data_IF_225515226189
#
_entry.id   IF_225515226189
#
_cell.length_a   1.000
_cell.length_b   1.000
_cell.length_c   1.000
_cell.angle_alpha   90.00
_cell.angle_beta   90.00
_cell.angle_gamma   90.00
#
_symmetry.space_group_name_H-M   'P 1'
#
loop_
_entity.id
_entity.type
_entity.pdbx_description
1 polymer ?
#
# COMPACT_ATOMS: atom_id res chain seq x y z
N UNK A 1 1.47 -30.74 28.33
CA UNK A 1 2.64 -30.04 27.58
C UNK A 1 1.94 -28.14 27.54
N UNK A 2 2.58 -27.22 27.74
CA UNK A 2 2.40 -26.10 27.80
C UNK A 2 2.10 -25.52 26.54
N UNK A 3 0.73 -24.82 26.22
CA UNK A 3 0.41 -24.53 25.20
C UNK A 3 0.84 -22.79 24.45
N UNK A 4 1.71 -23.00 23.50
CA UNK A 4 2.26 -21.88 23.64
C UNK A 4 1.80 -21.23 22.31
N UNK A 5 1.26 -19.91 22.10
CA UNK A 5 0.99 -19.12 21.49
C UNK A 5 2.15 -18.22 20.64
N UNK A 6 1.57 -18.16 19.39
CA UNK A 6 2.74 -16.98 18.38
C UNK A 6 1.56 -15.53 18.49
N UNK A 7 1.54 -14.78 19.24
CA UNK A 7 1.18 -13.17 19.13
C UNK A 7 1.69 -11.91 18.58
N UNK A 8 1.02 -11.87 17.57
CA UNK A 8 1.34 -10.64 16.28
C UNK A 8 0.94 -9.33 16.54
N UNK A 9 0.04 -9.25 17.53
CA UNK A 9 -0.59 -7.43 17.99
C UNK A 9 -0.46 -7.55 19.23
N UNK A 10 -0.54 -6.29 19.63
CA UNK A 10 -1.02 -5.90 21.06
C UNK A 10 -2.59 -6.07 21.88
N UNK A 11 -3.44 -7.06 21.32
CA UNK A 11 -4.48 -7.72 21.52
C UNK A 11 -4.27 -8.34 22.76
N UNK A 12 -5.36 -8.55 24.37
CA UNK A 12 -5.25 -9.22 25.25
C UNK A 12 -6.16 -10.23 24.82
N UNK A 13 -6.68 -10.33 23.90
CA UNK A 13 -7.94 -11.70 23.13
C UNK A 13 -6.73 -12.38 22.56
N UNK A 14 -5.73 -12.12 22.31
CA UNK A 14 -4.83 -13.37 22.00
C UNK A 14 -3.97 -14.23 22.97
N UNK A 15 -3.82 -13.69 23.92
CA UNK A 15 -3.21 -14.31 25.03
C UNK A 15 -3.93 -14.49 26.67
N UNK A 16 -5.28 -14.27 26.66
CA UNK A 16 -6.14 -14.11 27.84
C UNK A 16 -6.18 -15.94 28.69
N UNK A 17 -6.25 -16.62 27.51
CA UNK A 17 -6.32 -18.11 27.92
C UNK A 17 -4.87 -19.22 28.38
N UNK A 18 -3.49 -18.17 28.09
CA UNK A 18 -1.92 -19.14 27.67
C UNK A 18 -1.69 -18.96 28.71
N UNK A 19 -0.29 -19.33 28.85
CA UNK A 19 0.49 -19.61 30.11
C UNK A 19 1.61 -19.42 29.19
N UNK A 20 1.95 -19.44 28.19
CA UNK A 20 3.77 -19.48 27.61
C UNK A 20 2.96 -18.50 26.03
N UNK A 21 3.86 -17.46 25.60
CA UNK A 21 3.52 -16.99 24.66
C UNK A 21 4.84 -16.57 23.84
N UNK A 22 5.28 -17.05 22.80
CA UNK A 22 6.26 -16.18 21.34
C UNK A 22 6.18 -14.37 20.88
N UNK A 23 6.26 -13.75 21.09
CA UNK A 23 5.75 -12.29 20.85
C UNK A 23 6.95 -11.70 19.56
N UNK A 24 6.42 -11.25 19.09
CA UNK A 24 6.86 -10.46 17.26
C UNK A 24 7.31 -8.64 18.01
N UNK A 25 8.31 -8.26 18.77
CA UNK A 25 8.76 -7.08 18.97
C UNK A 25 9.12 -6.72 17.33
N UNK A 26 8.29 -5.49 17.61
CA UNK A 26 9.30 -4.96 16.04
C UNK A 26 9.98 -3.20 16.37
N UNK A 27 10.11 -3.17 17.84
CA UNK A 27 10.36 -1.84 18.44
C UNK A 27 10.97 -1.76 19.70
N UNK A 28 11.48 -2.76 20.16
CA UNK A 28 12.53 -2.84 20.89
C UNK A 28 11.94 -2.95 22.24
N UNK A 29 10.57 -2.67 22.16
CA UNK A 29 9.52 -2.54 23.56
C UNK A 29 9.80 -4.14 24.45
N UNK A 30 10.69 -4.45 25.02
CA UNK A 30 11.05 -5.58 25.36
C UNK A 30 9.66 -6.52 25.97
N UNK A 31 8.65 -6.79 25.22
CA UNK A 31 7.54 -7.16 25.34
C UNK A 31 6.80 -6.96 26.10
N UNK A 32 7.39 -5.84 26.80
CA UNK A 32 6.37 -5.74 28.27
C UNK A 32 5.59 -4.43 27.76
N UNK A 33 5.04 -4.03 26.27
CA UNK A 33 3.48 -3.05 26.37
C UNK A 33 2.46 -4.16 25.62
N UNK A 34 3.46 -5.19 25.45
CA UNK A 34 2.38 -6.31 24.52
C UNK A 34 1.83 -7.19 25.82
N UNK A 35 2.20 -7.49 26.70
CA UNK A 35 1.68 -8.66 27.72
C UNK A 35 1.97 -8.13 29.07
N UNK A 36 0.99 -8.15 29.93
CA UNK A 36 1.06 -6.91 30.99
C UNK A 36 0.54 -8.12 32.10
N UNK A 37 0.59 -9.42 31.77
CA UNK A 37 0.16 -10.52 32.85
C UNK A 37 1.70 -11.10 33.10
N UNK A 38 2.31 -11.15 34.60
CA UNK A 38 3.48 -11.84 35.22
C UNK A 38 3.00 -13.45 35.11
N UNK A 39 1.98 -14.04 35.10
CA UNK A 39 1.93 -15.41 34.87
C UNK A 39 1.88 -16.28 33.66
N UNK A 40 2.17 -15.25 32.75
CA UNK A 40 2.73 -15.74 31.26
C UNK A 40 4.07 -15.59 30.83
N UNK A 41 4.40 -16.76 30.35
CA UNK A 41 5.84 -16.82 30.21
C UNK A 41 6.18 -16.49 28.69
N UNK A 42 7.04 -15.11 28.43
CA UNK A 42 6.96 -14.47 26.91
C UNK A 42 8.46 -14.60 26.25
N UNK A 43 8.73 -15.40 25.34
CA UNK A 43 9.89 -15.21 24.49
C UNK A 43 9.55 -14.45 23.76
N UNK A 44 10.57 -13.38 23.55
CA UNK A 44 11.14 -12.63 22.48
C UNK A 44 11.39 -12.62 21.09
N UNK A 45 10.61 -11.97 19.86
CA UNK A 45 11.43 -12.31 18.88
C UNK A 45 12.00 -10.72 18.49
N UNK A 46 12.97 -9.86 18.50
CA UNK A 46 13.45 -8.90 17.52
C UNK A 46 13.41 -8.99 16.14
N UNK A 47 12.33 -8.33 15.41
CA UNK A 47 12.27 -8.28 14.41
C UNK A 47 13.48 -7.17 13.57
N UNK A 48 13.88 -6.40 14.56
CA UNK A 48 14.82 -5.71 14.09
C UNK A 48 16.19 -6.62 13.64
N UNK A 49 16.69 -7.53 14.92
CA UNK A 49 17.56 -8.38 14.66
C UNK A 49 17.44 -9.07 13.54
N UNK A 50 16.45 -9.83 13.08
CA UNK A 50 16.14 -10.80 12.07
C UNK A 50 16.77 -9.87 10.58
N UNK A 51 16.27 -8.46 10.92
CA UNK A 51 16.14 -7.73 9.47
C UNK A 51 17.53 -7.08 9.28
N UNK A 52 17.98 -7.08 10.16
CA UNK A 52 19.45 -6.20 9.92
C UNK A 52 20.50 -7.34 9.21
N UNK A 53 20.00 -8.57 9.25
CA UNK A 53 21.04 -9.82 8.63
C UNK A 53 20.72 -9.53 7.29
N UNK A 54 19.69 -8.84 6.33
CA UNK A 54 19.41 -9.06 5.24
C UNK A 54 20.42 -8.26 4.32
N UNK A 55 21.36 -9.10 3.54
CA UNK A 55 22.18 -8.47 2.77
C UNK A 55 22.19 -8.39 1.31
N UNK A 56 23.30 -7.42 0.71
CA UNK A 56 22.79 -7.12 -0.76
C UNK A 56 22.07 -8.09 -1.46
N UNK A 57 22.95 -10.01 -1.39
CA UNK A 57 22.24 -10.92 -1.96
C UNK A 57 20.74 -10.91 -2.10
N UNK A 58 20.35 -10.93 -0.91
CA UNK A 58 18.54 -11.34 -0.47
C UNK A 58 17.82 -9.83 -1.09
N UNK A 59 18.46 -8.45 -0.38
CA UNK A 59 18.09 -7.49 -1.56
C UNK A 59 18.04 -7.30 -2.65
N UNK A 60 19.06 -8.35 -3.57
CA UNK A 60 19.15 -8.15 -5.11
C UNK A 60 17.87 -9.24 -5.34
N UNK A 61 17.35 -10.65 -4.71
CA UNK A 61 16.77 -11.52 -5.19
C UNK A 61 15.35 -10.75 -4.45
N UNK A 62 15.25 -10.53 -3.77
CA UNK A 62 14.00 -9.04 -3.14
C UNK A 62 13.36 -8.69 -4.73
N UNK A 63 14.36 -7.87 -4.69
CA UNK A 63 14.12 -6.96 -6.27
C UNK A 63 13.93 -7.64 -7.63
N UNK A 64 14.56 -8.72 -7.77
CA UNK A 64 13.95 -9.53 -8.83
C UNK A 64 12.84 -10.25 -8.95
N UNK A 65 12.42 -10.64 -7.77
CA UNK A 65 11.13 -11.41 -7.55
C UNK A 65 9.75 -10.42 -7.60
N UNK A 66 9.90 -9.11 -6.87
CA UNK A 66 8.72 -8.30 -6.71
C UNK A 66 9.25 -7.24 -8.16
N UNK A 67 10.06 -7.37 -9.18
CA UNK A 67 10.05 -7.53 -10.17
C UNK A 67 8.91 -8.28 -11.14
N UNK A 68 9.20 -8.99 -11.53
CA UNK A 68 8.75 -10.24 -11.96
C UNK A 68 7.22 -10.43 -11.60
N UNK A 69 6.62 -10.03 -10.20
CA UNK A 69 5.72 -10.22 -9.62
C UNK A 69 4.90 -8.40 -10.65
N UNK A 70 5.36 -7.89 -10.12
CA UNK A 70 4.86 -6.82 -10.63
C UNK A 70 4.69 -6.96 -12.14
N UNK A 71 5.52 -7.29 -13.21
CA UNK A 71 4.94 -7.40 -14.59
C UNK A 71 3.69 -8.47 -14.73
N UNK A 72 3.21 -9.23 -13.83
CA UNK A 72 2.24 -9.79 -13.98
C UNK A 72 0.94 -9.07 -13.67
N UNK A 73 1.37 -8.45 -12.46
CA UNK A 73 0.76 -7.60 -12.31
C UNK A 73 -0.06 -6.46 -13.15
N UNK A 74 0.68 -6.15 -13.68
CA UNK A 74 0.59 -4.91 -15.24
C UNK A 74 -0.13 -5.95 -16.14
N UNK A 75 0.18 -7.41 -16.92
CA UNK A 75 -0.52 -7.89 -17.56
C UNK A 75 -2.09 -7.72 -16.94
N UNK A 76 -2.21 -8.59 -15.76
CA UNK A 76 -3.76 -8.66 -15.38
C UNK A 76 -4.49 -7.33 -15.18
N UNK A 77 -3.40 -6.38 -14.99
CA UNK A 77 -4.31 -4.89 -14.97
C UNK A 77 -4.74 -4.03 -15.99
N UNK A 78 -3.81 -4.90 -17.33
CA UNK A 78 -4.34 -4.27 -18.23
C UNK A 78 -5.83 -5.45 -19.35
N UNK A 79 -5.42 -7.00 -18.80
CA UNK A 79 -6.46 -7.71 -19.57
C UNK A 79 -7.91 -7.25 -18.48
N UNK A 80 -8.01 -6.88 -17.18
CA UNK A 80 -8.79 -6.52 -16.75
C UNK A 80 -9.69 -5.38 -17.34
N UNK A 81 -8.73 -4.36 -17.52
CA UNK A 81 -9.11 -3.41 -17.61
C UNK A 81 -9.24 -2.75 -19.37
N UNK A 82 -8.96 -4.62 -20.14
CA UNK A 82 -9.46 -3.93 -21.40
C UNK A 82 -8.06 -3.17 -22.50
N UNK A 83 -7.01 -2.97 -21.48
CA UNK A 83 -5.92 -1.93 -21.92
C UNK A 83 -4.80 -1.92 -22.43
N UNK A 84 -3.73 -1.32 -23.11
CA UNK A 84 -2.73 -1.92 -23.49
C UNK A 84 -1.96 -0.65 -23.25
N UNK A 85 -1.73 -0.80 -22.04
CA UNK A 85 -1.09 0.75 -20.97
C UNK A 85 0.41 0.02 -21.21
N UNK A 86 1.44 0.93 -21.18
CA UNK A 86 2.74 0.83 -21.29
C UNK A 86 3.49 -0.33 -19.98
N UNK A 87 4.07 -0.80 -19.51
CA UNK A 87 4.61 -0.82 -18.15
C UNK A 87 4.61 0.71 -17.09
N UNK A 88 5.60 1.73 -17.91
CA UNK A 88 6.32 2.55 -17.67
C UNK A 88 4.67 3.17 -17.13
N UNK A 89 3.23 3.16 -17.61
CA UNK A 89 2.56 3.54 -17.19
C UNK A 89 1.81 3.22 -15.70
N UNK A 90 1.65 1.84 -15.56
CA UNK A 90 1.65 1.43 -14.53
C UNK A 90 2.95 1.56 -13.02
N UNK A 91 3.79 1.62 -13.96
CA UNK A 91 5.07 2.04 -13.05
C UNK A 91 4.32 3.65 -12.03
N UNK A 92 4.12 4.40 -12.86
CA UNK A 92 3.45 5.91 -12.53
C UNK A 92 2.47 5.52 -11.71
N UNK A 93 1.35 5.33 -12.02
CA UNK A 93 -0.08 4.63 -10.97
C UNK A 93 0.02 3.93 -10.18
N UNK A 94 0.67 2.83 -10.30
CA UNK A 94 0.51 1.70 -8.65
C UNK A 94 1.99 0.79 -8.24
N UNK A 95 3.25 1.67 -9.02
CA UNK A 95 4.15 1.11 -8.15
C UNK A 95 5.29 1.02 -7.36
N UNK A 96 4.49 2.49 -6.40
CA UNK A 96 4.60 2.76 -5.54
C UNK A 96 3.68 2.23 -4.18
N UNK A 97 3.06 1.94 -4.91
CA UNK A 97 2.09 1.45 -3.80
C UNK A 97 2.72 -0.18 -3.65
N UNK A 98 2.99 -1.03 -4.92
CA UNK A 98 3.47 -2.14 -4.97
C UNK A 98 4.93 -2.60 -4.54
N UNK A 99 5.58 -1.70 -4.85
CA UNK A 99 6.75 -1.55 -4.05
C UNK A 99 6.40 -1.65 -2.43
N UNK A 100 5.44 -0.30 -1.86
CA UNK A 100 5.93 -0.28 -0.55
C UNK A 100 5.22 -1.73 -0.12
N UNK A 101 4.19 -2.42 -0.56
CA UNK A 101 3.41 -3.33 0.00
C UNK A 101 4.55 -5.03 -0.13
N UNK A 102 5.16 -4.99 -1.32
CA UNK A 102 6.00 -5.80 -1.42
C UNK A 102 7.29 -6.01 -0.19
N UNK A 103 7.55 -4.93 0.09
CA UNK A 103 8.65 -4.35 1.38
C UNK A 103 7.88 -4.94 2.52
N UNK A 104 6.61 -4.32 2.93
CA UNK A 104 6.26 -4.44 4.19
C UNK A 104 5.73 -6.14 4.10
N UNK A 105 5.38 -6.82 3.38
CA UNK A 105 5.04 -8.55 3.19
C UNK A 105 6.76 -9.31 3.60
N UNK A 106 7.17 -8.69 2.53
CA UNK A 106 9.01 -9.52 2.83
C UNK A 106 9.11 -9.37 3.99
N UNK A 107 8.99 -8.27 4.86
CA UNK A 107 8.99 -8.17 6.36
C UNK A 107 8.52 -8.99 7.12
N UNK A 108 7.03 -9.11 6.86
CA UNK A 108 6.25 -9.86 7.84
C UNK A 108 6.98 -11.41 7.64
N UNK A 109 6.80 -12.22 6.05
CA UNK A 109 7.03 -13.14 5.72
C UNK A 109 8.28 -13.46 6.15
N UNK A 110 9.25 -12.79 6.31
CA UNK A 110 10.82 -13.39 6.72
C UNK A 110 10.73 -13.55 8.11
N UNK A 111 10.44 -12.35 8.86
CA UNK A 111 9.93 -12.77 10.46
C UNK A 111 9.01 -13.74 10.97
N UNK A 112 8.08 -14.18 10.39
CA UNK A 112 7.44 -15.33 10.42
C UNK A 112 8.22 -16.64 10.13
N UNK A 113 8.93 -16.62 8.86
CA UNK A 113 9.88 -17.83 8.59
C UNK A 113 10.89 -18.27 9.89
N UNK A 114 11.79 -17.03 10.20
CA UNK A 114 12.42 -17.48 11.50
C UNK A 114 11.90 -17.83 12.71
N UNK A 115 10.60 -17.54 12.78
CA UNK A 115 9.89 -18.08 13.93
C UNK A 115 9.77 -19.22 13.75
N UNK A 116 8.94 -19.45 12.27
CA UNK A 116 8.76 -21.05 12.19
C UNK A 116 9.61 -21.90 12.67
N UNK A 117 10.86 -21.34 11.87
CA UNK A 117 12.22 -22.40 12.10
C UNK A 117 12.85 -22.52 13.42
N UNK A 118 12.65 -21.53 13.73
CA UNK A 118 13.12 -21.89 15.65
C UNK A 118 12.11 -22.40 16.23
N UNK A 119 10.64 -22.32 16.38
CA UNK A 119 9.75 -22.98 16.86
C UNK A 119 8.53 -23.57 16.78
N UNK A 120 8.97 -24.44 15.44
CA UNK A 120 7.86 -24.78 14.18
C UNK A 120 6.53 -24.50 14.11
N UNK A 121 5.11 -25.65 14.39
CA UNK A 121 3.99 -24.93 14.90
C UNK A 121 4.17 -24.29 15.69
N UNK A 122 3.30 -23.04 15.79
CA UNK A 122 2.65 -22.30 17.12
C UNK A 122 1.23 -22.55 16.83
N UNK A 123 0.55 -22.64 17.94
CA UNK A 123 -0.96 -21.82 17.81
C UNK A 123 -0.70 -20.28 17.46
N UNK A 124 -1.64 -19.89 16.37
CA UNK A 124 -1.68 -18.31 16.00
C UNK A 124 -2.46 -18.06 15.71
N UNK A 125 -3.81 -17.48 16.62
CA UNK A 125 -5.24 -17.24 16.61
C UNK A 125 -5.46 -15.97 15.60
N UNK A 126 -6.26 -15.77 15.22
CA UNK A 126 -6.65 -14.61 14.20
C UNK A 126 -7.82 -13.89 15.05
N UNK A 127 -7.71 -12.73 14.84
CA UNK A 127 -8.76 -11.93 14.99
C UNK A 127 -9.78 -12.21 13.91
N UNK A 128 -11.34 -12.00 14.32
CA UNK A 128 -12.55 -12.33 13.05
C UNK A 128 -12.42 -11.05 12.61
N UNK A 129 -11.79 -10.95 11.22
CA UNK A 129 -11.39 -9.67 10.94
C UNK A 129 -11.41 -10.46 9.36
N UNK A 130 -12.19 -9.97 8.23
CA UNK A 130 -12.09 -10.76 7.01
C UNK A 130 -11.08 -9.74 5.87
N UNK A 131 -10.99 -10.25 5.33
CA UNK A 131 -9.72 -9.58 3.98
C UNK A 131 -10.26 -8.31 3.74
N UNK A 132 -11.49 -7.81 2.98
CA UNK A 132 -12.59 -6.79 2.68
C UNK A 132 -12.50 -5.84 3.29
N UNK A 133 -12.36 -6.28 4.97
CA UNK A 133 -12.15 -4.97 6.17
C UNK A 133 -10.82 -3.97 5.87
N UNK A 134 -9.72 -4.81 5.44
CA UNK A 134 -8.85 -4.37 5.81
C UNK A 134 -7.93 -3.77 4.26
N UNK A 135 -8.96 -3.92 2.58
CA UNK A 135 -8.91 -3.28 1.83
C UNK A 135 -8.88 -2.25 1.71
N UNK A 136 -7.84 -1.43 1.11
CA UNK A 136 -7.57 -0.24 0.96
C UNK A 136 -8.27 0.24 -0.59
N UNK A 137 -8.91 1.88 -0.23
CA UNK A 137 -9.31 1.99 -1.25
C UNK A 137 -8.57 2.76 -2.43
N UNK A 138 -7.24 3.74 -1.72
CA UNK A 138 -6.34 4.26 -2.32
C UNK A 138 -5.04 3.67 -1.56
N UNK A 139 -3.81 4.14 -2.32
CA UNK A 139 -2.60 3.89 -2.02
C UNK A 139 -2.11 4.47 -0.44
N UNK A 140 -2.72 5.46 -0.53
CA UNK A 140 -2.74 6.81 0.93
C UNK A 140 -2.93 5.75 1.94
N UNK A 141 -4.70 5.43 1.91
CA UNK A 141 -5.25 4.53 2.82
C UNK A 141 -4.13 3.04 3.04
N UNK A 142 -3.55 2.22 2.02
CA UNK A 142 -3.09 1.27 2.16
C UNK A 142 -1.43 1.58 3.16
N UNK A 143 -0.97 2.52 2.50
CA UNK A 143 0.34 3.10 3.54
C UNK A 143 -0.22 3.41 5.21
N UNK A 144 -1.46 3.58 5.64
CA UNK A 144 -1.45 3.86 6.70
C UNK A 144 -2.35 2.96 7.42
N UNK A 145 -2.75 1.82 6.80
CA UNK A 145 -3.17 1.02 7.15
C UNK A 145 -2.33 -0.07 7.21
N UNK A 146 -0.85 -0.08 6.90
CA UNK A 146 0.35 -1.01 6.83
C UNK A 146 0.90 -0.86 8.03
N UNK A 147 0.62 0.26 9.08
CA UNK A 147 0.90 1.32 10.16
C UNK A 147 0.16 0.27 11.67
N UNK A 148 -0.97 -0.14 11.64
CA UNK A 148 -2.22 -0.53 11.85
C UNK A 148 -1.60 -2.00 12.88
N UNK A 149 -1.87 -2.11 14.15
CA UNK A 149 -1.61 -3.36 14.46
C UNK A 149 -2.67 -4.49 14.23
N UNK A 150 -3.91 -4.33 13.78
CA UNK A 150 -4.59 -4.85 13.16
C UNK A 150 -4.55 -5.35 11.65
N UNK A 151 -3.67 -4.27 11.24
CA UNK A 151 -3.26 -4.92 9.69
C UNK A 151 -2.23 -5.90 9.30
N UNK A 152 -1.23 -5.55 10.54
CA UNK A 152 0.09 -6.11 11.14
C UNK A 152 -0.07 -7.53 11.89
N UNK A 153 -1.19 -7.79 12.26
CA UNK A 153 -1.82 -9.05 12.86
C UNK A 153 -1.85 -9.82 12.06
N UNK A 154 -3.24 -9.49 11.09
CA UNK A 154 -3.38 -10.04 9.94
C UNK A 154 -2.31 -10.49 9.04
N UNK A 155 -1.02 -10.01 8.65
CA UNK A 155 0.08 -10.35 7.56
C UNK A 155 0.47 -11.12 8.32
N UNK A 156 0.83 -10.95 9.66
CA UNK A 156 1.89 -11.92 10.38
C UNK A 156 1.26 -13.63 10.10
N UNK A 157 0.21 -12.97 10.99
CA UNK A 157 -0.72 -14.26 10.78
C UNK A 157 -0.91 -15.22 9.51
N UNK A 158 -1.13 -14.54 8.33
CA UNK A 158 -0.85 -15.06 7.19
C UNK A 158 0.23 -15.74 6.22
N UNK A 159 1.50 -15.12 7.19
CA UNK A 159 3.16 -15.05 6.89
C UNK A 159 3.25 -16.64 7.66
N UNK A 160 2.66 -16.77 8.86
CA UNK A 160 2.84 -17.82 9.21
C UNK A 160 2.51 -19.01 9.51
N UNK A 161 1.18 -18.42 8.50
CA UNK A 161 0.56 -19.89 8.06
C UNK A 161 0.65 -20.61 6.69
N UNK A 162 1.41 -19.29 6.06
CA UNK A 162 2.13 -20.18 4.61
C UNK A 162 3.29 -20.64 5.17
N UNK A 163 3.88 -20.81 5.84
CA UNK A 163 5.42 -21.39 5.66
C UNK A 163 4.80 -22.49 6.75
N UNK A 164 3.76 -22.47 7.75
CA UNK A 164 3.69 -23.60 8.42
C UNK A 164 3.13 -24.90 7.61
N UNK A 165 2.45 -24.43 6.88
CA UNK A 165 1.82 -25.14 5.50
C UNK A 165 0.42 -25.69 6.17
N UNK A 166 0.35 -24.83 7.12
CA UNK A 166 -0.93 -24.89 7.94
C UNK A 166 -2.41 -24.99 6.86
N UNK A 167 -3.17 -26.12 6.45
CA UNK A 167 -4.33 -25.75 6.78
C UNK A 167 -5.41 -25.73 6.96
N UNK A 168 -4.68 -26.07 8.26
CA UNK A 168 -5.56 -26.09 9.90
C UNK A 168 -6.25 -24.99 10.40
N UNK A 169 -7.37 -25.49 11.08
CA UNK A 169 -8.46 -24.14 11.44
C UNK A 169 -7.49 -23.33 12.14
N UNK A 170 -7.43 -22.51 11.78
CA UNK A 170 -6.56 -20.80 12.60
C UNK A 170 -7.84 -20.97 13.53
N UNK A 171 -7.57 -20.65 14.93
CA UNK A 171 -8.16 -20.36 15.79
C UNK A 171 -9.07 -19.01 16.01
N UNK A 172 -10.30 -18.86 15.59
CA UNK A 172 -11.01 -17.49 15.10
C UNK A 172 -11.52 -17.12 16.77
N UNK A 173 -10.61 -15.71 17.05
CA UNK A 173 -11.45 -15.01 18.07
C UNK A 173 -12.15 -13.65 17.55
N UNK A 174 -13.34 -14.19 18.34
CA UNK A 174 -14.07 -12.58 17.95
C UNK A 174 -13.66 -11.65 19.02
N UNK A 175 -13.56 -10.13 18.30
CA UNK A 175 -13.14 -9.43 18.82
C UNK A 175 -13.80 -7.63 17.92
N UNK A 176 -15.48 -7.56 18.03
CA UNK A 176 -15.90 -7.03 17.70
C UNK A 176 -15.52 -5.26 17.55
N UNK A 177 -14.96 -5.16 18.79
CA UNK A 177 -14.33 -3.36 19.32
C UNK A 177 -12.91 -3.80 17.61
N UNK A 178 -12.36 -4.46 17.97
CA UNK A 178 -11.25 -4.40 16.81
C UNK A 178 -11.73 -3.88 15.65
N UNK A 179 -13.09 -4.27 15.29
CA UNK A 179 -13.81 -3.94 13.94
C UNK A 179 -13.62 -2.58 13.90
N UNK A 180 -14.84 -1.85 15.37
CA UNK A 180 -15.27 -0.61 15.37
C UNK A 180 -14.16 0.38 15.25
N UNK A 181 -12.79 0.21 15.82
CA UNK A 181 -11.66 0.88 15.93
C UNK A 181 -11.14 1.13 14.29
N UNK A 182 -11.07 -0.14 13.58
CA UNK A 182 -10.71 -0.18 12.13
C UNK A 182 -11.56 0.91 11.49
N UNK A 183 -12.90 0.37 11.94
CA UNK A 183 -14.05 1.58 11.02
C UNK A 183 -13.79 2.71 11.36
N UNK A 184 -13.85 3.24 12.67
CA UNK A 184 -13.45 5.01 12.65
C UNK A 184 -12.13 5.39 12.46
N UNK A 185 -11.11 4.83 12.58
CA UNK A 185 -9.91 5.04 12.38
C UNK A 185 -10.13 5.33 10.71
N UNK A 186 -10.61 4.52 10.26
CA UNK A 186 -11.20 4.91 8.68
C UNK A 186 -11.82 5.93 8.25
N UNK A 187 -12.56 6.07 8.87
CA UNK A 187 -14.00 7.31 8.63
C UNK A 187 -13.13 8.28 8.76
N UNK A 188 -12.14 8.39 10.35
CA UNK A 188 -11.03 9.83 10.08
C UNK A 188 -10.73 10.30 9.11
N UNK A 189 -9.37 9.61 8.42
CA UNK A 189 -8.39 9.32 7.41
C UNK A 189 -9.02 9.54 6.07
N UNK A 190 -10.56 9.16 6.22
CA UNK A 190 -11.45 9.79 4.81
C UNK A 190 -11.47 8.64 4.06
N UNK A 191 -10.94 7.14 4.16
CA UNK A 191 -10.33 5.86 3.67
C UNK A 191 -9.36 6.43 2.40
N UNK A 192 -8.00 7.39 2.81
CA UNK A 192 -7.08 8.41 1.90
C UNK A 192 -7.75 8.96 0.79
N UNK A 193 -9.00 9.18 0.64
CA UNK A 193 -9.82 10.26 -0.24
C UNK A 193 -9.48 11.90 -0.47
N UNK A 194 -9.16 12.82 -1.36
CA UNK A 194 -8.70 13.83 -1.47
C UNK A 194 -10.11 14.34 -1.20
N UNK A 195 -10.05 15.37 -0.53
CA UNK A 195 -10.94 16.58 -0.05
C UNK A 195 -11.21 16.95 -1.14
N UNK A 196 -12.42 17.61 -1.89
CA UNK A 196 -12.68 17.92 -2.98
C UNK A 196 -12.60 19.73 -2.19
N UNK A 197 -11.83 20.66 -3.14
CA UNK A 197 -11.56 22.34 -3.22
C UNK A 197 -12.14 23.03 -3.94
N UNK A 198 -12.96 24.53 -4.18
CA UNK A 198 -13.21 24.79 -5.38
C UNK A 198 -12.51 25.70 -5.97
N UNK A 199 -12.67 25.75 -6.95
CA UNK A 199 -11.16 26.84 -7.68
C UNK A 199 -11.49 28.37 -7.47
N UNK A 200 -10.39 29.16 -6.94
CA UNK A 200 -10.91 30.48 -7.25
C UNK A 200 -10.77 31.19 -8.70
N UNK A 201 -11.72 32.30 -8.71
CA UNK A 201 -11.42 33.10 -10.09
C UNK A 201 -10.44 33.51 -10.02
N UNK A 202 -9.41 33.71 -9.76
CA UNK A 202 -8.21 33.97 -10.47
C UNK A 202 -6.94 32.99 -11.27
N UNK A 203 -7.06 31.89 -10.45
CA UNK A 203 -7.63 30.35 -11.21
C UNK A 203 -7.73 30.03 -12.02
N UNK A 204 -9.07 30.56 -12.58
CA UNK A 204 -9.81 30.41 -13.44
C UNK A 204 -9.21 31.43 -14.77
N UNK A 205 -9.15 32.53 -14.41
CA UNK A 205 -8.04 33.37 -15.39
C UNK A 205 -6.83 33.01 -15.84
N UNK A 206 -6.12 32.51 -15.29
CA UNK A 206 -4.90 32.08 -15.11
C UNK A 206 -4.40 30.63 -16.24
N UNK A 207 -5.59 30.13 -15.83
CA UNK A 207 -5.86 28.84 -17.23
C UNK A 207 -6.01 29.07 -18.35
N UNK A 208 -6.79 30.64 -18.48
CA UNK A 208 -7.19 30.93 -19.28
C UNK A 208 -5.91 31.31 -20.09
N UNK A 209 -4.58 32.07 -19.44
CA UNK A 209 -3.68 32.65 -20.21
C UNK A 209 -2.77 31.67 -20.63
N UNK A 210 -2.32 30.44 -19.71
CA UNK A 210 -1.64 29.47 -19.70
C UNK A 210 -2.53 28.07 -20.24
N UNK A 211 -2.65 27.97 -21.37
CA UNK A 211 -3.41 26.89 -21.72
C UNK A 211 -2.31 25.57 -22.35
N UNK A 212 -1.03 26.24 -22.71
CA UNK A 212 -0.03 25.30 -22.70
C UNK A 212 1.45 25.72 -21.80
N UNK A 213 1.24 25.07 -20.73
CA UNK A 213 2.16 25.14 -19.79
C UNK A 213 3.29 24.20 -19.92
N UNK A 214 4.72 24.62 -20.34
CA UNK A 214 5.62 23.87 -20.71
C UNK A 214 6.24 22.96 -19.94
N UNK A 215 5.84 23.89 -17.89
CA UNK A 215 6.29 23.09 -17.12
C UNK A 215 5.30 23.09 -16.16
N UNK A 216 5.12 21.93 -15.57
CA UNK A 216 4.49 21.84 -14.15
C UNK A 216 4.38 21.45 -13.09
N UNK A 217 4.34 22.44 -12.25
CA UNK A 217 4.87 22.52 -10.40
C UNK A 217 3.54 22.05 -10.14
N UNK A 218 3.17 20.88 -9.21
CA UNK A 218 2.31 19.90 -8.81
C UNK A 218 2.62 19.48 -7.64
N UNK A 219 1.75 20.11 -6.14
CA UNK A 219 2.55 19.71 -5.08
C UNK A 219 3.35 19.58 -4.64
N UNK A 220 4.39 21.02 -4.46
CA UNK A 220 5.48 21.40 -4.70
C UNK A 220 5.09 21.57 -2.93
N UNK A 221 6.03 21.11 -2.20
CA UNK A 221 6.10 21.44 -0.98
C UNK A 221 6.95 23.09 0.07
N UNK A 222 6.26 24.21 -0.95
CA UNK A 222 7.10 25.54 -0.85
C UNK A 222 6.07 26.62 -0.38
N UNK A 223 6.32 27.84 0.34
CA UNK A 223 5.44 28.72 0.27
C UNK A 223 5.11 29.25 -0.62
N UNK A 224 3.88 29.85 -0.91
CA UNK A 224 3.05 30.47 -1.89
C UNK A 224 4.09 31.50 -2.93
N UNK A 225 4.62 32.37 -2.44
CA UNK A 225 5.73 33.51 -2.34
C UNK A 225 6.81 32.76 -3.63
N UNK A 226 7.09 31.26 -2.98
CA UNK A 226 8.59 30.78 -3.72
C UNK A 226 8.16 29.92 -4.87
N UNK A 227 6.52 29.31 -4.76
CA UNK A 227 6.25 28.71 -5.72
C UNK A 227 6.03 30.29 -6.78
N UNK A 228 5.27 30.88 -6.72
CA UNK A 228 5.46 31.94 -7.56
C UNK A 228 6.49 32.35 -8.29
N UNK A 229 7.72 32.40 -7.61
CA UNK A 229 8.97 32.34 -8.04
C UNK A 229 9.59 31.28 -8.61
N UNK A 230 9.16 30.34 -8.65
CA UNK A 230 9.91 29.29 -9.17
C UNK A 230 9.39 29.39 -10.32
N UNK A 231 8.01 29.20 -10.55
CA UNK A 231 7.06 29.20 -11.65
C UNK A 231 7.71 30.78 -13.11
N UNK A 232 8.02 31.86 -12.85
CA UNK A 232 8.89 32.94 -12.59
C UNK A 232 10.06 32.36 -13.12
N UNK A 233 10.90 31.56 -12.74
CA UNK A 233 12.11 31.95 -12.72
C UNK A 233 12.32 30.44 -14.16
N UNK A 234 11.12 29.71 -14.02
CA UNK A 234 11.01 28.59 -15.16
C UNK A 234 10.33 29.20 -16.69
N UNK A 235 10.08 30.66 -16.91
CA UNK A 235 9.32 31.20 -17.72
C UNK A 235 7.81 30.32 -17.99
N UNK A 236 7.30 29.88 -16.83
CA UNK A 236 5.79 30.01 -16.93
C UNK A 236 4.89 30.37 -15.94
N UNK A 237 3.79 30.96 -16.28
CA UNK A 237 2.70 31.67 -15.77
C UNK A 237 2.74 31.03 -14.16
N UNK A 238 2.04 31.59 -12.66
CA UNK A 238 2.05 31.08 -12.38
C UNK A 238 0.20 30.14 -12.39
N UNK A 239 0.40 28.71 -11.77
CA UNK A 239 -0.66 27.90 -11.61
C UNK A 239 -0.84 27.46 -10.76
N UNK A 240 -1.83 27.48 -10.09
CA UNK A 240 -2.13 26.10 -8.92
C UNK A 240 -2.73 24.82 -9.15
N UNK A 241 -2.38 23.85 -9.44
CA UNK A 241 -2.92 22.59 -9.70
C UNK A 241 -3.58 21.67 -8.74
N UNK A 242 -4.50 21.27 -9.11
CA UNK A 242 -5.23 20.55 -8.04
C UNK A 242 -5.81 19.43 -8.24
N UNK A 243 -5.38 18.28 -7.86
CA UNK A 243 -5.51 17.21 -8.09
C UNK A 243 -6.88 16.51 -7.43
N UNK A 244 -8.03 16.95 -6.52
CA UNK A 244 -9.55 16.26 -5.68
C UNK A 244 -10.07 16.21 -6.29
N UNK A 245 -9.98 15.48 -7.42
CA UNK A 245 -11.57 14.78 -7.96
C UNK A 245 -12.38 14.04 -6.47
N UNK A 246 -13.11 13.84 -6.12
CA UNK A 246 -14.14 13.53 -5.37
C UNK A 246 -14.23 11.74 -5.96
N UNK A 247 -13.03 11.00 -5.31
CA UNK A 247 -12.79 9.63 -5.17
C UNK A 247 -13.66 9.02 -4.19
N UNK A 248 -14.68 8.29 -4.80
CA UNK A 248 -15.84 6.91 -3.81
C UNK A 248 -15.22 5.93 -3.36
N UNK A 249 -15.27 5.37 -2.53
CA UNK A 249 -15.47 3.72 -2.57
C UNK A 249 -16.39 3.06 -3.40
N UNK A 250 -15.25 2.39 -3.85
CA UNK A 250 -16.49 1.49 -5.11
C UNK A 250 -16.69 0.14 -4.53
N UNK A 251 -17.56 -0.95 -5.05
CA UNK A 251 -18.22 -1.94 -4.79
C UNK A 251 -17.46 -3.13 -4.68
N UNK A 252 -17.06 -4.19 -3.66
CA UNK A 252 -15.76 -4.80 -4.09
C UNK A 252 -16.58 -6.42 -5.22
N UNK A 253 -15.53 -6.49 -6.17
CA UNK A 253 -15.74 -7.68 -6.89
C UNK A 253 -15.35 -8.73 -6.55
N UNK A 254 -15.84 -9.85 -5.91
CA UNK A 254 -15.27 -10.71 -5.06
C UNK A 254 -14.54 -11.67 -6.13
N UNK A 255 -15.38 -12.10 -7.05
CA UNK A 255 -15.59 -13.08 -8.27
C UNK A 255 -14.09 -12.60 -9.12
N UNK A 256 -14.16 -11.48 -9.61
CA UNK A 256 -12.90 -10.61 -10.37
C UNK A 256 -11.08 -10.57 -9.47
N UNK A 257 -11.37 -10.56 -7.97
CA UNK A 257 -10.68 -10.59 -7.10
C UNK A 257 -9.96 -12.17 -7.03
N UNK A 258 -10.58 -12.97 -6.50
CA UNK A 258 -10.31 -14.27 -6.80
C UNK A 258 -10.05 -15.10 -7.77
N UNK A 259 -10.52 -14.28 -9.02
CA UNK A 259 -9.66 -14.63 -10.41
C UNK A 259 -8.37 -14.06 -10.92
N UNK A 260 -8.20 -12.75 -9.87
CA UNK A 260 -7.45 -11.96 -10.90
C UNK A 260 -5.75 -12.41 -10.53
N UNK A 261 -5.00 -13.01 -9.94
CA UNK A 261 -3.56 -13.16 -10.22
C UNK A 261 -3.54 -14.60 -9.35
N UNK A 262 -3.46 -15.82 -10.27
CA UNK A 262 -3.05 -17.08 -9.57
C UNK A 262 -1.47 -17.07 -9.21
N UNK A 263 -1.60 -17.26 -7.68
CA UNK A 263 -0.41 -17.90 -6.74
C UNK A 263 0.89 -19.21 -7.49
N UNK A 264 -0.34 -19.99 -7.90
CA UNK A 264 0.55 -21.29 -7.89
C UNK A 264 1.12 -21.23 -9.16
N UNK A 265 1.00 -20.18 -10.11
CA UNK A 265 2.42 -19.56 -11.39
C UNK A 265 3.50 -19.31 -10.85
N UNK A 266 3.67 -18.68 -9.63
CA UNK A 266 4.96 -18.30 -8.89
C UNK A 266 5.66 -19.21 -8.27
N UNK A 267 6.54 -20.05 -8.48
CA UNK A 267 7.99 -20.67 -8.10
C UNK A 267 7.30 -21.73 -7.22
N UNK A 268 8.15 -22.41 -6.55
CA UNK A 268 8.03 -23.55 -5.60
C UNK A 268 7.16 -23.17 -4.42
N UNK A 269 6.69 -23.96 -3.65
CA UNK A 269 5.77 -23.81 -2.44
C UNK A 269 6.77 -23.99 -1.46
N UNK A 270 6.30 -22.42 -0.97
CA UNK A 270 6.85 -21.60 0.23
C UNK A 270 7.77 -20.53 0.18
N UNK A 271 7.76 -20.26 -1.24
CA UNK A 271 8.97 -19.18 -1.57
C UNK A 271 8.04 -17.26 -1.70
N UNK A 272 8.74 -16.74 -1.34
CA UNK A 272 8.58 -15.26 -1.01
C UNK A 272 7.25 -15.08 -2.47
N UNK A 273 7.97 -15.08 -3.90
CA UNK A 273 7.40 -15.05 -4.85
C UNK A 273 5.25 -15.71 -4.61
N UNK A 274 5.27 -16.50 -4.80
CA UNK A 274 3.59 -17.52 -4.23
C UNK A 274 3.36 -16.77 -3.20
N UNK A 275 3.73 -16.50 -1.84
CA UNK A 275 3.47 -15.73 -0.78
C UNK A 275 2.98 -13.97 -1.04
N UNK A 276 3.94 -13.26 -1.98
CA UNK A 276 3.27 -12.23 -2.28
C UNK A 276 2.19 -12.09 -3.42
N UNK A 277 2.38 -13.21 -4.46
CA UNK A 277 1.23 -13.32 -5.11
C UNK A 277 -0.28 -13.24 -4.78
N UNK A 278 0.02 -14.45 -3.85
CA UNK A 278 -1.33 -14.49 -2.97
C UNK A 278 -2.11 -13.74 -2.17
N UNK A 279 -1.35 -12.20 -1.92
CA UNK A 279 -1.68 -11.45 -0.99
C UNK A 279 -2.45 -10.37 -1.87
N UNK A 280 -1.92 -10.15 -3.01
CA UNK A 280 -2.36 -8.90 -4.09
C UNK A 280 -3.82 -8.60 -4.39
N UNK A 281 -3.94 -10.02 -4.73
CA UNK A 281 -5.92 -9.21 -4.68
C UNK A 281 -6.28 -9.27 -3.99
N UNK A 282 -5.93 -9.44 -2.85
CA UNK A 282 -6.50 -9.05 -1.66
C UNK A 282 -6.33 -7.50 -0.73
N UNK A 283 -5.51 -7.08 -1.08
CA UNK A 283 -4.97 -5.80 -0.59
C UNK A 283 -4.39 -4.72 -1.70
N UNK A 284 -4.87 -5.00 -3.00
CA UNK A 284 -4.60 -4.67 -4.19
C UNK A 284 -5.82 -3.06 -3.89
N UNK A 285 -5.56 -1.82 -3.54
CA UNK A 285 -6.70 -0.44 -3.53
C UNK A 285 -7.69 -1.03 -5.24
N UNK A 286 -8.61 -1.04 -3.98
CA UNK A 286 -9.79 -0.75 -5.04
C UNK A 286 -9.88 0.17 -6.49
N UNK A 287 -9.38 1.00 -5.98
CA UNK A 287 -9.43 2.33 -7.08
C UNK A 287 -8.56 1.80 -8.28
N UNK A 288 -7.56 0.71 -7.74
CA UNK A 288 -6.83 0.29 -9.16
C UNK A 288 -7.71 -1.10 -10.07
N UNK A 289 -8.54 -0.81 -9.43
CA UNK A 289 -8.77 -2.85 -9.61
C UNK A 289 -10.53 -2.44 -9.84
N UNK A 290 -11.43 -2.38 -8.92
CA UNK A 290 -12.55 -1.87 -9.12
C UNK A 290 -12.66 -0.19 -9.88
N UNK A 291 -12.18 0.86 -9.23
CA UNK A 291 -12.41 2.05 -9.67
C UNK A 291 -11.85 2.48 -10.71
N UNK A 292 -10.89 2.10 -11.17
CA UNK A 292 -9.84 2.53 -12.55
C UNK A 292 -10.33 3.24 -13.16
N UNK A 293 -11.56 3.44 -13.77
CA UNK A 293 -12.19 3.21 -14.92
C UNK A 293 -12.81 4.71 -14.65
N UNK A 294 -13.56 4.54 -13.55
CA UNK A 294 -13.72 5.66 -13.05
C UNK A 294 -12.98 6.82 -12.91
N UNK A 295 -11.54 6.37 -12.12
CA UNK A 295 -10.30 7.32 -12.27
C UNK A 295 -9.67 7.74 -13.36
N UNK A 296 -9.71 6.59 -13.90
CA UNK A 296 -9.46 7.49 -15.91
C UNK A 296 -10.20 9.09 -16.27
N UNK A 297 -11.56 8.65 -15.89
CA UNK A 297 -12.93 9.36 -16.53
C UNK A 297 -13.16 10.52 -15.43
N UNK A 298 -12.65 10.38 -14.06
CA UNK A 298 -12.60 11.68 -13.41
C UNK A 298 -11.60 12.80 -13.77
N UNK A 299 -10.10 11.97 -14.54
CA UNK A 299 -8.91 12.22 -14.31
C UNK A 299 -9.12 13.27 -15.90
N UNK A 300 -9.31 12.69 -16.92
CA UNK A 300 -9.40 13.10 -17.87
C UNK A 300 -10.43 14.36 -17.93
N UNK A 301 -11.38 14.63 -16.96
CA UNK A 301 -12.32 15.70 -16.80
C UNK A 301 -11.87 16.99 -16.09
N UNK A 302 -10.74 16.67 -15.51
CA UNK A 302 -10.15 17.73 -14.81
C UNK A 302 -8.90 18.14 -14.90
N UNK A 303 -8.03 19.26 -15.09
CA UNK A 303 -6.88 19.70 -15.58
C UNK A 303 -6.36 19.51 -16.68
N UNK A 304 -7.19 19.31 -17.73
CA UNK A 304 -7.17 18.98 -19.36
C UNK A 304 -5.91 20.14 -19.71
N UNK A 305 -5.26 19.67 -20.78
CA UNK A 305 -4.27 20.08 -21.22
C UNK A 305 -4.23 19.75 -22.79
N UNK A 306 -4.05 20.71 -23.53
CA UNK A 306 -4.40 20.61 -25.15
C UNK A 306 -3.18 19.83 -25.64
N UNK A 307 -1.73 19.97 -25.00
CA UNK A 307 -0.83 19.32 -25.35
C UNK A 307 -0.38 18.68 -24.02
N UNK A 308 1.06 17.37 -23.89
CA UNK A 308 1.63 17.25 -22.66
C UNK A 308 2.60 18.32 -22.31
N UNK A 309 2.86 18.83 -21.11
CA UNK A 309 4.24 19.34 -21.15
C UNK A 309 5.38 18.39 -21.44
N UNK A 310 6.32 19.04 -21.19
CA UNK A 310 7.66 18.96 -21.17
C UNK A 310 8.40 18.23 -20.08
N UNK A 311 7.77 18.68 -18.96
CA UNK A 311 8.13 18.91 -17.60
C UNK A 311 7.02 18.92 -16.45
N UNK A 312 7.16 17.68 -15.64
CA UNK A 312 6.24 17.75 -14.44
C UNK A 312 7.42 17.73 -13.16
N UNK A 313 6.94 18.42 -11.91
CA UNK A 313 7.91 18.70 -11.20
C UNK A 313 6.90 18.18 -9.93
N UNK A 314 6.83 17.66 -8.64
CA UNK A 314 6.00 17.46 -7.39
C UNK A 314 6.88 16.92 -6.46
N UNK A 315 6.59 17.01 -4.66
CA UNK A 315 7.05 16.84 -4.44
C UNK A 315 6.36 15.33 -3.78
N UNK A 316 5.09 15.89 -3.86
CA UNK A 316 4.06 14.64 -2.48
C UNK A 316 3.04 14.37 -3.18
N UNK A 317 2.91 14.43 -4.70
CA UNK A 317 1.04 13.97 -5.57
C UNK A 317 1.54 12.80 -6.10
N UNK A 318 2.88 12.20 -6.19
CA UNK A 318 3.34 11.07 -6.77
C UNK A 318 3.07 10.06 -5.64
N UNK A 319 2.83 10.31 -5.28
CA UNK A 319 3.07 8.99 -3.69
C UNK A 319 0.77 8.93 -2.99
N UNK A 320 0.89 10.43 -3.18
CA UNK A 320 -0.33 10.78 -2.07
C UNK A 320 -2.10 10.41 -3.17
N UNK A 321 -1.54 11.05 -4.47
CA UNK A 321 -2.78 11.61 -5.16
C UNK A 321 -2.79 10.74 -6.72
N UNK A 322 -3.81 9.61 -6.44
CA UNK A 322 -4.17 8.32 -7.69
C UNK A 322 -4.84 9.46 -8.89
N UNK A 323 -5.34 10.81 -8.74
CA UNK A 323 -5.68 11.25 -10.08
C UNK A 323 -4.68 11.73 -11.07
N UNK A 324 -3.55 12.44 -9.63
CA UNK A 324 -1.96 12.95 -10.54
C UNK A 324 -1.32 11.82 -11.25
N UNK A 325 -1.50 10.59 -10.51
CA UNK A 325 -0.79 9.48 -10.81
C UNK A 325 -1.14 9.46 -12.74
N UNK A 326 -2.73 9.04 -12.56
CA UNK A 326 -3.18 8.70 -13.85
C UNK A 326 -3.09 9.88 -14.56
N UNK A 327 -2.95 10.87 -14.40
CA UNK A 327 -2.78 12.06 -15.12
C UNK A 327 -1.62 12.76 -15.67
N UNK A 328 -0.34 11.94 -14.83
CA UNK A 328 0.94 12.01 -15.30
C UNK A 328 0.77 10.87 -16.66
N UNK A 329 0.62 9.85 -16.27
CA UNK A 329 0.66 8.56 -17.06
C UNK A 329 0.17 8.60 -18.17
N UNK A 330 -1.24 9.14 -18.47
CA UNK A 330 -1.73 9.54 -19.71
C UNK A 330 -1.38 10.42 -20.51
N UNK A 331 -0.13 11.59 -19.87
CA UNK A 331 0.64 12.14 -20.75
C UNK A 331 1.91 11.79 -21.05
N UNK A 332 2.37 10.60 -20.20
CA UNK A 332 3.53 10.01 -20.77
C UNK A 332 3.35 9.05 -22.11
N UNK A 333 2.28 8.72 -22.05
CA UNK A 333 1.31 7.28 -23.24
C UNK A 333 1.10 8.16 -24.24
N UNK A 334 1.39 10.21 -24.19
CA UNK A 334 1.12 10.80 -25.36
C UNK A 334 2.02 11.03 -25.70
N UNK A 335 3.22 11.15 -25.20
CA UNK A 335 4.81 11.45 -25.65
C UNK A 335 6.14 11.42 -24.21
N UNK A 336 7.03 11.45 -25.22
CA UNK A 336 8.18 11.92 -24.03
C UNK A 336 8.00 12.84 -22.86
N UNK A 337 7.24 12.88 -21.75
CA UNK A 337 7.17 13.82 -20.41
C UNK A 337 8.86 13.76 -19.51
N UNK A 338 9.00 14.37 -18.84
CA UNK A 338 10.07 14.42 -18.17
C UNK A 338 9.71 14.69 -16.23
N UNK A 339 9.28 13.78 -15.85
CA UNK A 339 8.95 13.67 -14.79
C UNK A 339 9.92 13.72 -13.52
N UNK A 340 9.97 14.50 -12.59
CA UNK A 340 10.52 14.85 -11.65
C UNK A 340 10.09 14.62 -10.81
N UNK A 341 10.48 13.93 -9.51
CA UNK A 341 10.05 13.58 -8.06
C UNK A 341 10.96 14.21 -7.32
N UNK A 342 11.08 15.40 -6.25
CA UNK A 342 11.39 15.58 -5.10
C UNK A 342 11.44 15.06 -3.97
N UNK A 343 12.15 14.17 -3.41
CA UNK A 343 12.18 14.03 -1.84
C UNK A 343 12.50 14.65 -1.08
N UNK A 344 12.02 15.05 0.35
CA UNK A 344 12.50 15.85 1.52
C UNK A 344 13.58 14.63 1.72
N UNK A 345 14.57 15.44 2.07
CA UNK A 345 15.89 15.06 2.27
C UNK A 345 16.47 16.10 3.31
#
# INVERSE_FOLDING_TARGET
MKQTHLITAPFPELWQETKSVVVIDGIDLDGKVFIDDSNIEVMLIKSPEILCEVDETEFTQFKITSETIFQELVHELNRVHGTDHSERYWRIVCSAWFLQFAQVWYLRWKVAGEVYKQFGNLLCPRIDLSWQELLPVTHDEASLLFATDVWNHVAYTDAFSFHAQTQTKQEVISAPDRNRELLEYRKVINFGLPRQQPKSKLEILLTKFSPRPKIVLAGVAQTKLALVVMHLRLGVLPRIWRFSAKLTPQPIDLALRASFLNSNNFGEGGSFAQFLASAISHHLPTIYLEGFNDLVVQTQNNNILRKPPKAIFTNTLIHRSEQFKVWCATFDSQGHIKLFSGQHG
#
